data_IF_100564450152
#
_entry.id   IF_100564450152
#
_cell.length_a   1.000
_cell.length_b   1.000
_cell.length_c   1.000
_cell.angle_alpha   90.00
_cell.angle_beta   90.00
_cell.angle_gamma   90.00
#
_symmetry.space_group_name_H-M   'P 1'
#
loop_
_entity.id
_entity.type
_entity.pdbx_description
1 polymer ?
#
# COMPACT_ATOMS: atom_id res chain seq x y z
N UNK A 1 -12.13 23.63 4.39
CA UNK A 1 -11.77 23.43 4.56
C UNK A 1 -11.49 22.14 4.54
N UNK A 2 -10.77 21.98 4.45
CA UNK A 2 -10.94 21.12 4.42
C UNK A 2 -10.74 19.79 4.19
N UNK A 3 -11.25 19.49 4.41
CA UNK A 3 -11.45 18.49 4.81
C UNK A 3 -10.94 17.32 4.25
N UNK A 4 -10.60 17.28 4.91
CA UNK A 4 -9.47 16.41 4.48
C UNK A 4 -9.47 15.30 5.13
N UNK A 5 -10.19 14.04 4.47
CA UNK A 5 -10.29 12.68 4.49
C UNK A 5 -9.29 11.66 4.57
N UNK A 6 -8.01 11.60 5.73
CA UNK A 6 -6.67 11.49 5.60
C UNK A 6 -6.77 9.73 6.22
N UNK A 7 -5.68 8.99 6.02
CA UNK A 7 -5.68 7.81 6.71
C UNK A 7 -3.61 8.20 7.08
N UNK A 8 -3.34 7.85 8.53
CA UNK A 8 -2.33 7.15 8.74
C UNK A 8 -2.41 6.30 9.34
N UNK A 9 -1.67 4.67 9.21
CA UNK A 9 -1.10 3.20 9.93
C UNK A 9 0.44 3.07 10.10
N UNK A 10 0.50 2.54 11.26
CA UNK A 10 2.62 2.16 10.85
C UNK A 10 2.01 0.84 11.93
N UNK A 11 2.97 0.29 11.29
CA UNK A 11 3.37 -0.64 12.26
C UNK A 11 4.78 -1.37 11.67
N UNK A 12 5.57 -1.20 13.41
CA UNK A 12 7.13 -2.48 13.82
C UNK A 12 6.86 -3.90 12.87
N UNK A 13 8.31 -3.50 11.72
CA UNK A 13 7.78 -5.08 11.17
C UNK A 13 9.43 -5.76 11.11
N UNK A 14 10.04 -6.89 11.52
CA UNK A 14 10.80 -7.58 11.89
C UNK A 14 11.52 -7.53 10.50
N UNK A 15 12.22 -7.30 9.70
CA UNK A 15 12.84 -7.29 8.59
C UNK A 15 13.77 -6.28 8.36
N UNK A 16 14.90 -6.30 7.62
CA UNK A 16 15.59 -5.30 6.83
C UNK A 16 14.54 -4.36 6.24
N UNK A 17 15.15 -2.50 6.72
CA UNK A 17 14.18 -2.29 5.66
C UNK A 17 14.39 -2.22 3.93
N UNK A 18 15.87 -2.54 3.51
CA UNK A 18 15.56 -2.79 2.19
C UNK A 18 14.79 -3.77 1.70
N UNK A 19 14.59 -4.87 2.43
CA UNK A 19 13.72 -6.04 1.82
C UNK A 19 12.18 -5.28 2.02
N UNK A 20 12.04 -4.33 2.63
CA UNK A 20 10.41 -4.15 2.87
C UNK A 20 10.22 -2.87 2.04
N UNK A 21 10.97 -2.31 1.50
CA UNK A 21 11.13 -1.28 0.82
C UNK A 21 10.83 -2.47 -0.60
N UNK A 22 11.44 -3.42 -1.31
CA UNK A 22 11.55 -4.04 -2.18
C UNK A 22 10.39 -4.19 -2.37
N UNK A 23 9.55 -4.96 -1.43
CA UNK A 23 8.39 -5.90 -1.04
C UNK A 23 7.24 -4.94 -1.71
N UNK A 24 7.27 -3.63 -2.12
CA UNK A 24 6.20 -3.07 -2.53
C UNK A 24 6.41 -2.57 -3.67
N UNK A 25 7.50 -2.86 -4.69
CA UNK A 25 7.77 -2.69 -5.73
C UNK A 25 7.50 -3.27 -7.02
N UNK A 26 7.93 -5.09 -6.30
CA UNK A 26 8.21 -6.70 -7.11
C UNK A 26 6.28 -7.27 -7.06
N UNK A 27 5.85 -6.83 -8.72
CA UNK A 27 4.93 -7.32 -8.47
C UNK A 27 4.48 -8.92 -7.79
N UNK A 28 5.06 -10.02 -7.95
CA UNK A 28 5.12 -10.85 -7.47
C UNK A 28 4.84 -10.98 -5.99
N UNK A 29 5.49 -10.12 -5.31
CA UNK A 29 5.40 -9.72 -3.95
C UNK A 29 4.06 -9.04 -3.60
N UNK A 30 3.91 -7.88 -4.36
CA UNK A 30 2.37 -7.65 -3.87
C UNK A 30 1.55 -8.82 -4.16
N UNK A 31 1.73 -8.80 -4.79
CA UNK A 31 0.41 -10.84 -5.11
C UNK A 31 0.10 -11.28 -3.73
N UNK A 32 1.62 -11.60 -3.21
CA UNK A 32 1.64 -12.46 -1.98
C UNK A 32 0.99 -11.79 -0.51
N UNK A 33 0.60 -10.39 -0.21
CA UNK A 33 0.68 -9.79 0.81
C UNK A 33 -0.16 -8.71 0.95
N UNK A 34 -0.31 -8.01 -0.70
CA UNK A 34 -1.42 -6.99 -0.45
C UNK A 34 -2.82 -7.38 -0.74
N UNK A 35 -3.35 -8.10 0.05
CA UNK A 35 -5.04 -8.28 0.79
C UNK A 35 -5.44 -8.14 2.22
N UNK A 36 -5.94 -6.86 1.93
CA UNK A 36 -7.13 -6.72 3.26
C UNK A 36 -8.15 -7.94 3.21
N UNK A 37 -8.75 -7.93 4.52
CA UNK A 37 -10.00 -8.78 4.93
C UNK A 37 -10.48 -8.86 3.59
N UNK A 38 -11.13 -9.81 3.27
CA UNK A 38 -11.72 -10.32 2.35
C UNK A 38 -11.92 -10.34 1.14
N UNK A 39 -10.07 -10.57 0.60
CA UNK A 39 -9.62 -10.37 -0.78
C UNK A 39 -8.88 -11.93 -0.75
N UNK A 40 -9.24 -12.42 -1.34
CA UNK A 40 -8.02 -14.17 -1.59
C UNK A 40 -7.62 -14.04 -2.65
N UNK A 41 -7.68 -13.12 -3.65
CA UNK A 41 -6.20 -12.93 -4.21
C UNK A 41 -6.14 -11.67 -4.79
N UNK A 42 -4.33 -11.35 -5.36
CA UNK A 42 -4.53 -10.06 -5.68
C UNK A 42 -3.56 -10.23 -6.73
N UNK A 43 -3.74 -9.59 -7.83
CA UNK A 43 -3.01 -9.52 -9.29
C UNK A 43 -1.93 -8.48 -9.69
N UNK A 44 -1.15 -8.47 -9.50
CA UNK A 44 -0.37 -6.83 -9.54
C UNK A 44 0.25 -6.68 -10.73
N UNK A 45 0.49 -5.64 -11.70
CA UNK A 45 1.60 -5.13 -12.86
C UNK A 45 1.63 -4.19 -12.29
N UNK A 46 3.52 -4.07 -12.44
CA UNK A 46 4.25 -2.76 -12.04
C UNK A 46 5.19 -2.29 -12.52
N UNK A 47 5.34 -1.14 -13.01
CA UNK A 47 6.79 -0.52 -13.60
C UNK A 47 7.06 0.58 -12.52
N UNK A 48 8.23 -0.11 -12.01
CA UNK A 48 8.43 0.60 -10.52
C UNK A 48 9.82 1.29 -11.08
N UNK A 49 9.34 2.86 -11.88
CA UNK A 49 10.21 3.91 -11.66
C UNK A 49 9.32 5.40 -11.66
N UNK A 50 9.54 6.32 -11.29
CA UNK A 50 9.31 7.68 -11.39
C UNK A 50 8.58 7.95 -12.88
N UNK A 51 7.04 7.88 -12.91
CA UNK A 51 6.66 8.17 -13.63
C UNK A 51 5.73 6.72 -14.35
N UNK A 52 6.22 5.79 -13.96
CA UNK A 52 6.07 4.40 -14.16
C UNK A 52 4.31 4.20 -13.72
N UNK A 53 3.19 3.25 -14.29
CA UNK A 53 1.96 2.95 -13.76
C UNK A 53 1.99 1.57 -13.05
N UNK A 54 1.22 1.68 -12.00
CA UNK A 54 0.40 0.03 -11.82
C UNK A 54 -0.46 0.08 -12.18
N UNK A 55 -0.74 -1.66 -11.77
CA UNK A 55 -2.35 -1.68 -11.93
C UNK A 55 -2.32 -2.96 -10.67
N UNK A 56 -3.29 -2.97 -9.86
CA UNK A 56 -3.66 -4.01 -8.78
C UNK A 56 -5.27 -4.29 -8.83
N UNK A 57 -5.26 -5.62 -9.11
CA UNK A 57 -6.85 -5.86 -8.56
C UNK A 57 -6.73 -7.10 -7.87
N UNK A 58 -7.65 -6.69 -6.67
CA UNK A 58 -8.11 -7.76 -5.83
C UNK A 58 -9.35 -8.07 -5.94
N UNK A 59 -9.34 -9.37 -5.63
CA UNK A 59 -10.32 -10.64 -5.99
C UNK A 59 -10.55 -10.67 -4.98
N UNK A 60 -12.50 -10.61 -4.34
CA UNK A 60 -13.31 -11.31 -3.46
C UNK A 60 -14.17 -11.92 -3.83
N UNK A 61 -15.39 -12.67 -3.19
CA UNK A 61 -15.97 -14.29 -3.49
C UNK A 61 -17.27 -13.78 -4.46
N UNK A 62 -17.11 -11.85 -4.44
CA UNK A 62 -18.24 -11.68 -5.43
C UNK A 62 -17.63 -10.61 -6.80
N UNK A 63 -16.19 -10.20 -6.66
CA UNK A 63 -16.11 -9.29 -7.79
C UNK A 63 -14.55 -9.30 -8.15
N UNK A 64 -14.01 -8.02 -8.84
CA UNK A 64 -12.56 -7.88 -8.86
C UNK A 64 -12.62 -6.30 -8.57
N UNK A 65 -12.06 -5.49 -7.84
CA UNK A 65 -11.24 -4.48 -7.73
C UNK A 65 -10.50 -4.01 -8.22
N UNK A 66 -10.15 -2.97 -9.56
CA UNK A 66 -9.14 -2.50 -9.69
C UNK A 66 -8.88 -1.25 -9.22
N UNK A 67 -7.20 -1.14 -8.81
CA UNK A 67 -6.96 -0.02 -8.34
C UNK A 67 -5.69 0.60 -8.99
N UNK A 68 -5.52 1.52 -9.49
CA UNK A 68 -4.32 1.51 -10.35
C UNK A 68 -3.78 3.23 -9.67
N UNK A 69 -2.84 3.69 -9.99
CA UNK A 69 -1.84 4.91 -9.93
C UNK A 69 -0.63 5.04 -11.03
N UNK A 70 0.25 6.20 -10.07
CA UNK A 70 1.58 6.48 -10.77
C UNK A 70 2.73 6.53 -9.62
N UNK A 71 4.00 6.28 -9.95
CA UNK A 71 4.96 6.54 -8.81
C UNK A 71 5.53 7.74 -9.49
N UNK A 72 5.34 8.26 -8.06
CA UNK A 72 5.91 9.82 -8.03
C UNK A 72 6.94 9.85 -7.65
N UNK A 73 7.52 9.26 -6.41
CA UNK A 73 8.76 9.03 -5.92
C UNK A 73 9.09 7.69 -5.69
N UNK A 74 10.12 7.56 -5.64
CA UNK A 74 10.99 5.81 -5.25
C UNK A 74 12.38 6.45 -4.83
N UNK A 75 12.50 6.60 -3.62
CA UNK A 75 13.70 6.81 -2.68
C UNK A 75 13.85 5.97 -1.89
N UNK A 76 14.58 5.02 -2.40
CA UNK A 76 14.63 3.50 -2.01
C UNK A 76 16.49 4.28 -0.72
N UNK A 77 15.92 3.45 0.35
CA UNK A 77 14.75 2.37 0.93
C UNK A 77 13.68 3.22 1.92
N UNK A 78 13.31 4.51 1.55
CA UNK A 78 13.33 5.22 2.53
C UNK A 78 11.98 5.50 2.17
N UNK A 79 11.46 6.06 1.17
CA UNK A 79 10.35 6.58 0.88
C UNK A 79 9.60 6.36 -0.18
N UNK A 80 8.30 5.52 -0.65
CA UNK A 80 8.13 5.26 -2.03
C UNK A 80 6.27 6.32 -1.67
N UNK A 81 6.23 7.33 -3.04
CA UNK A 81 5.10 8.59 -2.78
C UNK A 81 4.31 7.88 -4.37
N UNK A 82 2.82 7.08 -4.25
CA UNK A 82 2.65 7.26 -5.49
C UNK A 82 0.79 7.55 -5.05
N UNK A 83 0.10 7.62 -6.85
CA UNK A 83 -0.92 8.06 -6.62
C UNK A 83 -2.24 6.77 -6.15
N UNK A 84 -3.69 6.48 -6.13
CA UNK A 84 -4.10 5.36 -5.73
C UNK A 84 -5.49 5.70 -5.88
N UNK A 85 -6.14 5.05 -6.92
CA UNK A 85 -7.44 5.57 -7.81
C UNK A 85 -8.31 4.12 -7.79
N UNK A 86 -9.19 3.80 -7.30
CA UNK A 86 -9.98 2.66 -7.41
C UNK A 86 -11.94 3.66 -7.05
N UNK A 87 -12.79 2.18 -7.59
CA UNK A 87 -13.99 3.05 -6.98
C UNK A 87 -14.39 3.25 -6.30
N UNK A 88 -13.71 3.05 -4.55
CA UNK A 88 -13.28 3.21 -3.27
C UNK A 88 -12.96 4.96 -3.15
N UNK A 89 -11.99 5.21 -3.64
CA UNK A 89 -11.96 6.73 -4.05
C UNK A 89 -12.44 7.61 -5.20
N UNK A 90 -13.25 7.32 -5.37
CA UNK A 90 -14.26 7.90 -6.78
C UNK A 90 -13.67 7.61 -7.95
N UNK A 91 -12.67 6.92 -8.21
CA UNK A 91 -11.91 7.30 -9.32
C UNK A 91 -11.02 8.49 -9.45
N UNK A 92 -11.05 9.25 -8.02
CA UNK A 92 -9.92 10.40 -8.35
C UNK A 92 -8.34 9.78 -7.82
N UNK A 93 -7.67 10.67 -8.20
CA UNK A 93 -6.48 10.23 -7.59
C UNK A 93 -6.18 10.39 -6.10
N UNK A 94 -5.82 9.95 -5.24
CA UNK A 94 -5.05 10.18 -3.66
C UNK A 94 -3.98 9.70 -3.70
N UNK A 95 -3.29 9.98 -2.53
CA UNK A 95 -1.64 10.15 -2.80
C UNK A 95 -1.51 9.46 -1.68
N UNK A 96 -0.86 8.17 -1.66
CA UNK A 96 -0.65 7.67 -0.83
C UNK A 96 1.17 7.85 -0.38
N UNK A 97 1.82 7.70 0.94
CA UNK A 97 3.55 7.92 1.11
C UNK A 97 3.39 6.86 2.29
N UNK A 98 4.50 6.05 1.39
CA UNK A 98 5.11 4.84 2.34
C UNK A 98 6.54 5.48 3.09
N UNK A 99 6.97 5.25 4.26
CA UNK A 99 8.33 6.04 4.93
C UNK A 99 8.54 4.40 5.12
N UNK A 100 9.65 4.23 5.30
CA UNK A 100 10.57 3.33 5.81
C UNK A 100 11.43 3.32 6.69
N UNK A 101 11.27 3.11 8.12
CA UNK A 101 12.36 3.84 9.03
C UNK A 101 12.89 2.41 10.02
N UNK A 102 13.90 2.56 9.71
CA UNK A 102 14.74 1.26 10.63
C UNK A 102 15.02 1.80 12.01
N UNK A 103 14.62 0.38 12.59
CA UNK A 103 14.38 0.88 14.53
C UNK A 103 15.92 0.00 14.50
N UNK A 104 16.46 -0.82 13.97
CA UNK A 104 17.62 -1.15 13.86
C UNK A 104 17.87 -2.19 12.49
N UNK A 105 18.84 -2.83 12.72
CA UNK A 105 19.19 -3.32 11.37
C UNK A 105 18.15 -4.81 10.67
N UNK A 106 17.36 -4.87 11.92
CA UNK A 106 16.74 -6.47 10.98
C UNK A 106 15.25 -5.83 11.69
N UNK A 107 15.08 -4.56 11.65
CA UNK A 107 13.76 -4.21 11.89
C UNK A 107 13.38 -2.79 11.61
N UNK A 108 11.86 -2.43 11.00
CA UNK A 108 11.48 -1.32 10.49
C UNK A 108 10.21 -0.47 10.81
N UNK A 109 9.80 0.34 11.50
CA UNK A 109 8.55 0.73 11.14
C UNK A 109 8.30 1.33 9.68
N UNK A 110 7.33 0.36 9.14
CA UNK A 110 6.39 0.93 8.21
C UNK A 110 5.48 1.73 8.41
N UNK A 111 5.44 3.00 7.85
CA UNK A 111 4.29 4.13 7.42
C UNK A 111 3.56 4.34 6.73
N UNK A 112 2.17 4.33 6.70
CA UNK A 112 0.83 4.60 5.07
C UNK A 112 0.64 5.51 5.31
N UNK A 113 0.87 6.81 4.52
CA UNK A 113 -0.27 7.75 4.68
C UNK A 113 -0.48 8.64 3.68
N UNK A 114 -2.22 8.32 3.37
CA UNK A 114 -2.72 8.69 2.73
C UNK A 114 -4.12 9.70 2.32
N UNK A 115 -3.49 10.74 1.00
CA UNK A 115 -5.19 12.15 1.70
C UNK A 115 -5.09 12.09 0.04
N UNK A 116 -6.35 13.20 0.26
CA UNK A 116 -7.15 12.95 -0.76
C UNK A 116 -8.35 12.11 -1.10
N UNK A 117 -8.60 11.50 -0.11
CA UNK A 117 -9.96 10.78 0.00
C UNK A 117 -10.93 11.74 -0.12
N UNK A 118 -12.41 10.94 -0.51
CA UNK A 118 -13.73 11.93 -0.73
C UNK A 118 -14.28 11.99 0.57
N UNK A 119 -14.76 11.16 1.15
CA UNK A 119 -15.16 11.08 2.06
C UNK A 119 -15.20 10.37 3.59
N UNK A 120 -15.94 10.25 4.53
CA UNK A 120 -15.58 9.16 5.78
C UNK A 120 -15.64 7.88 5.50
N UNK A 121 -16.35 7.39 4.68
CA UNK A 121 -16.71 5.80 4.34
C UNK A 121 -15.22 5.49 3.76
N UNK A 122 -14.81 6.11 2.94
CA UNK A 122 -13.38 5.81 2.05
C UNK A 122 -12.64 5.94 3.24
N UNK A 123 -12.49 6.90 4.03
CA UNK A 123 -11.59 6.92 5.21
C UNK A 123 -11.84 5.41 6.18
N UNK A 124 -12.91 5.34 6.43
CA UNK A 124 -12.75 4.31 6.99
C UNK A 124 -12.17 3.08 6.61
N UNK A 125 -12.31 2.78 5.50
CA UNK A 125 -12.36 1.48 3.90
C UNK A 125 -10.96 1.46 4.40
N UNK A 126 -10.13 2.66 3.84
CA UNK A 126 -8.55 2.57 3.71
C UNK A 126 -7.97 2.01 4.96
N UNK A 127 -8.01 3.02 6.21
CA UNK A 127 -7.96 2.81 7.28
C UNK A 127 -7.81 0.98 7.79
N UNK A 128 -8.75 1.08 7.21
CA UNK A 128 -9.08 -1.34 7.45
C UNK A 128 -8.19 -1.61 6.64
N UNK A 129 -8.08 -1.11 5.43
CA UNK A 129 -7.86 -2.09 4.14
C UNK A 129 -5.86 -1.70 4.60
N UNK A 130 -5.49 -0.88 4.78
CA UNK A 130 -4.24 -0.05 5.33
C UNK A 130 -3.75 -1.11 6.54
N UNK A 131 -4.30 -1.18 7.54
CA UNK A 131 -4.21 -1.69 8.56
C UNK A 131 -3.82 -3.37 8.05
N UNK A 132 -4.95 -3.83 7.44
CA UNK A 132 -4.64 -5.33 7.34
C UNK A 132 -3.73 -6.08 6.13
N UNK A 133 -3.24 -4.83 5.23
CA UNK A 133 -1.72 -4.56 4.64
C UNK A 133 -0.48 -5.19 5.07
N UNK A 134 -0.67 -4.24 6.21
CA UNK A 134 0.71 -3.85 7.25
C UNK A 134 0.62 -5.17 8.39
N UNK A 135 -0.17 -6.04 8.57
CA UNK A 135 -0.09 -7.04 9.32
C UNK A 135 -0.03 -8.42 7.87
N UNK A 136 -0.64 -7.99 7.05
CA UNK A 136 -0.29 -9.42 6.04
C UNK A 136 1.54 -9.17 5.59
N UNK A 137 1.87 -7.89 5.03
CA UNK A 137 3.41 -7.74 5.22
C UNK A 137 4.35 -8.96 6.32
N UNK A 138 3.53 -8.15 7.66
CA UNK A 138 4.42 -8.57 8.74
C UNK A 138 4.55 -10.13 8.73
N UNK A 139 3.38 -11.36 8.11
CA UNK A 139 3.08 -12.17 8.51
C UNK A 139 4.01 -12.79 6.71
N UNK A 140 4.08 -12.37 6.08
CA UNK A 140 4.33 -12.19 4.62
C UNK A 140 5.98 -12.68 5.11
N UNK A 141 6.74 -11.76 5.88
CA UNK A 141 8.32 -11.40 6.18
C UNK A 141 8.71 -12.30 6.94
N UNK A 142 7.75 -13.03 8.18
CA UNK A 142 7.76 -14.09 9.35
C UNK A 142 7.95 -15.52 8.23
N UNK A 143 7.30 -15.62 7.32
CA UNK A 143 7.21 -16.88 7.12
C UNK A 143 8.53 -17.04 5.53
N UNK A 144 9.37 -15.55 5.38
CA UNK A 144 10.18 -15.93 4.51
C UNK A 144 11.81 -16.24 4.67
#
# INVERSE_FOLDING_TARGET
>A
MTDDYLVTVQREIAAPVEDLFDAWLDAQSLGSWLKPDGIRETRAETDPRVGGAFRIVMVDDESSIEHTGTYREIDRPRRLVFTWSSPATGFRDSIVTVTFQPSSSSSTVVEIHQVGLPDEEARASHHGGWSDVLRELDNFKERA
#
